data_IF_854382050784
#
_entry.id   IF_854382050784
#
_cell.length_a   1.000
_cell.length_b   1.000
_cell.length_c   1.000
_cell.angle_alpha   90.00
_cell.angle_beta   90.00
_cell.angle_gamma   90.00
#
_symmetry.space_group_name_H-M   'P 1'
#
loop_
_entity.id
_entity.type
_entity.pdbx_description
1 polymer ?
#
# COMPACT_ATOMS: atom_id res chain seq x y z
N UNK A 1 -10.61 10.00 15.00
CA UNK A 1 -11.48 10.08 13.25
C UNK A 1 -11.82 8.47 13.28
N UNK A 2 -12.93 8.57 12.71
CA UNK A 2 -13.52 7.69 11.99
C UNK A 2 -12.87 7.05 10.90
N UNK A 3 -13.05 5.79 10.32
CA UNK A 3 -12.68 5.47 9.00
C UNK A 3 -13.44 6.56 7.61
N UNK A 4 -13.77 6.91 7.79
CA UNK A 4 -14.84 7.91 6.77
C UNK A 4 -14.03 9.08 6.90
N UNK A 5 -14.02 9.49 8.30
CA UNK A 5 -13.25 11.25 8.46
C UNK A 5 -11.82 10.70 8.14
N UNK A 6 -11.06 9.77 8.27
CA UNK A 6 -9.83 9.56 7.84
C UNK A 6 -9.88 9.64 6.07
N UNK A 7 -10.85 8.59 5.73
CA UNK A 7 -10.27 8.91 4.28
C UNK A 7 -11.00 9.75 3.34
N UNK A 8 -12.00 10.45 3.89
CA UNK A 8 -12.14 12.10 3.70
C UNK A 8 -10.94 13.01 3.61
N UNK A 9 -10.32 12.87 4.79
CA UNK A 9 -8.98 13.77 4.75
C UNK A 9 -8.01 13.29 3.63
N UNK A 10 -8.13 12.18 3.84
CA UNK A 10 -6.69 11.76 2.65
C UNK A 10 -7.08 12.39 1.29
N UNK A 11 -8.36 11.77 0.59
CA UNK A 11 -8.71 12.54 -0.27
C UNK A 11 -9.04 14.46 -0.44
N UNK A 12 -9.18 14.77 0.53
CA UNK A 12 -9.38 16.25 0.22
C UNK A 12 -7.71 16.90 0.59
N UNK A 13 -6.67 15.64 0.98
CA UNK A 13 -5.46 16.54 1.45
C UNK A 13 -5.27 17.26 2.58
N UNK A 14 -6.09 17.06 3.80
CA UNK A 14 -6.19 17.89 4.98
C UNK A 14 -5.26 17.35 6.62
N UNK A 15 -4.91 15.90 5.88
CA UNK A 15 -3.83 15.00 6.76
C UNK A 15 -2.69 15.30 7.22
N UNK A 16 -2.41 16.10 8.65
CA UNK A 16 -1.28 16.54 9.10
C UNK A 16 -0.18 15.80 8.48
N UNK A 17 0.14 14.61 8.69
CA UNK A 17 1.29 13.42 8.68
C UNK A 17 0.67 12.35 7.65
N UNK A 18 1.23 11.22 7.27
CA UNK A 18 1.22 10.40 6.77
C UNK A 18 2.13 9.37 6.46
N UNK A 19 2.13 8.32 7.03
CA UNK A 19 2.83 7.20 7.94
C UNK A 19 2.33 6.27 7.20
N UNK A 20 3.83 4.94 7.20
CA UNK A 20 3.52 3.70 6.58
C UNK A 20 1.80 3.25 7.14
N UNK A 21 1.61 3.39 8.52
CA UNK A 21 0.44 2.77 8.80
C UNK A 21 -0.57 3.12 8.01
N UNK A 22 -0.24 4.55 8.07
CA UNK A 22 -2.28 5.21 7.42
C UNK A 22 -1.84 4.60 5.76
N UNK A 23 -0.70 4.36 4.81
CA UNK A 23 -0.49 4.14 3.30
C UNK A 23 -1.69 2.51 4.00
N UNK A 24 -1.23 1.83 4.91
CA UNK A 24 -2.15 0.42 4.87
C UNK A 24 -3.48 0.62 5.44
N UNK A 25 -3.78 1.54 6.21
CA UNK A 25 -5.22 1.99 5.86
C UNK A 25 -6.01 2.12 5.15
N UNK A 26 -5.47 3.24 4.22
CA UNK A 26 -6.19 4.07 2.72
C UNK A 26 -6.29 2.46 1.67
N UNK A 27 -4.89 1.49 1.61
CA UNK A 27 -5.31 0.63 1.28
C UNK A 27 -6.23 -0.34 1.43
N UNK A 28 -6.53 -0.41 2.43
CA UNK A 28 -8.09 -1.67 3.18
C UNK A 28 -8.58 -0.98 2.94
N UNK A 29 -9.15 0.44 2.82
CA UNK A 29 -10.38 1.22 2.97
C UNK A 29 -10.98 1.10 1.83
N UNK A 30 -10.15 1.40 0.61
CA UNK A 30 -10.30 1.18 -0.77
C UNK A 30 -10.60 0.00 -0.96
N UNK A 31 -10.13 -0.90 -0.57
CA UNK A 31 -10.56 -2.58 -0.90
C UNK A 31 -11.60 -3.05 -0.34
N UNK A 32 -12.26 -2.15 0.59
CA UNK A 32 -13.81 -2.75 1.10
C UNK A 32 -14.51 -2.73 -0.26
N UNK A 33 -14.34 -1.58 -0.85
CA UNK A 33 -15.52 -1.04 -1.44
C UNK A 33 -15.09 -1.44 -3.45
N UNK A 34 -14.33 -1.59 -3.51
CA UNK A 34 -13.65 -1.42 -4.97
C UNK A 34 -12.56 -3.02 -5.04
N UNK A 35 -12.47 -3.69 -6.31
CA UNK A 35 -11.90 -4.29 -6.74
C UNK A 35 -10.30 -3.44 -6.75
N UNK A 36 -9.41 -4.59 -6.84
CA UNK A 36 -7.55 -4.36 -6.48
C UNK A 36 -7.48 -3.34 -7.93
N UNK A 37 -7.88 -3.47 -9.24
CA UNK A 37 -7.39 -2.29 -10.06
C UNK A 37 -8.15 -1.42 -9.65
N UNK A 38 -9.30 -0.73 -9.28
CA UNK A 38 -9.76 0.76 -8.22
C UNK A 38 -9.34 1.04 -7.53
N UNK A 39 -8.90 0.06 -6.26
CA UNK A 39 -8.39 0.54 -5.46
C UNK A 39 -6.94 0.95 -5.65
N UNK A 40 -6.06 0.39 -6.58
CA UNK A 40 -4.59 1.14 -7.04
C UNK A 40 -4.81 2.20 -7.52
N UNK A 41 -5.80 2.42 -8.20
CA UNK A 41 -5.82 3.58 -8.83
C UNK A 41 -6.22 4.80 -7.69
N UNK A 42 -6.95 5.06 -6.85
CA UNK A 42 -7.51 5.33 -5.88
C UNK A 42 -6.27 6.03 -4.85
N UNK A 43 -5.60 4.94 -4.70
CA UNK A 43 -4.29 5.17 -3.82
C UNK A 43 -3.45 5.50 -4.63
N UNK A 44 -3.09 5.72 -5.36
CA UNK A 44 -2.11 6.32 -6.69
C UNK A 44 -2.23 7.57 -6.57
N UNK A 45 -3.73 7.95 -7.38
CA UNK A 45 -3.99 9.26 -7.22
C UNK A 45 -3.84 10.36 -5.64
N UNK A 46 -4.46 9.35 -4.76
CA UNK A 46 -4.53 9.96 -3.25
C UNK A 46 -2.66 10.41 -3.17
N UNK A 47 -2.19 9.10 -3.20
CA UNK A 47 -0.71 9.72 -2.69
C UNK A 47 0.08 10.68 -3.53
N UNK A 48 -0.21 10.34 -5.06
CA UNK A 48 0.35 11.56 -5.73
C UNK A 48 0.22 13.14 -5.27
N UNK A 49 -1.36 13.10 -5.49
CA UNK A 49 -2.22 14.36 -4.88
C UNK A 49 -1.42 14.89 -3.52
N UNK A 50 -1.08 14.05 -2.68
CA UNK A 50 -0.70 14.45 -1.62
C UNK A 50 1.40 14.40 -1.43
N UNK A 51 1.96 13.94 -2.57
CA UNK A 51 2.97 14.08 -2.65
C UNK A 51 3.55 15.88 -2.94
N UNK A 52 2.23 15.76 -4.28
CA UNK A 52 2.41 16.94 -4.68
C UNK A 52 2.47 18.28 -3.96
N UNK A 53 1.01 17.94 -3.03
CA UNK A 53 0.59 18.88 -2.14
C UNK A 53 1.89 19.35 -1.05
N UNK A 54 2.59 18.48 -0.33
CA UNK A 54 3.69 18.57 0.20
C UNK A 54 5.31 18.90 -0.52
N UNK A 55 5.28 18.90 -1.69
CA UNK A 55 6.40 19.27 -1.96
C UNK A 55 7.26 18.25 -2.27
N UNK A 56 7.09 16.74 -2.53
CA UNK A 56 8.13 15.74 -2.26
C UNK A 56 8.73 15.71 -3.45
N UNK A 57 10.25 15.50 -3.31
CA UNK A 57 11.04 15.44 -4.62
C UNK A 57 10.43 14.91 -5.66
N UNK A 58 10.77 14.80 -6.66
CA UNK A 58 10.36 14.05 -8.16
C UNK A 58 11.67 13.25 -8.58
N UNK A 59 13.01 14.25 -8.61
CA UNK A 59 14.16 13.66 -9.09
C UNK A 59 14.50 12.59 -8.03
N UNK A 60 14.31 12.22 -7.03
CA UNK A 60 15.24 11.52 -5.98
C UNK A 60 14.64 10.16 -5.70
N UNK A 61 15.07 9.34 -6.14
CA UNK A 61 15.03 7.85 -6.26
C UNK A 61 14.68 7.23 -5.25
N UNK A 62 14.84 7.32 -3.75
CA UNK A 62 14.71 7.14 -2.49
C UNK A 62 13.21 8.06 -1.86
N UNK A 63 12.73 8.93 -2.58
CA UNK A 63 12.25 9.94 -1.86
C UNK A 63 10.66 10.16 -2.34
N UNK A 64 9.60 10.73 -2.31
CA UNK A 64 8.64 11.01 -3.02
C UNK A 64 8.40 9.74 -3.86
N UNK A 65 6.82 9.66 -4.94
CA UNK A 65 5.97 9.40 -5.05
C UNK A 65 6.56 7.66 -5.67
N UNK A 66 6.67 6.27 -5.12
CA UNK A 66 7.09 5.01 -5.97
C UNK A 66 5.89 4.71 -6.60
N UNK A 67 6.07 4.02 -7.58
CA UNK A 67 4.81 3.69 -7.85
C UNK A 67 4.68 1.82 -7.61
N UNK A 68 6.06 1.00 -7.52
CA UNK A 68 6.08 0.50 -7.31
C UNK A 68 5.57 -0.32 -6.33
N UNK A 69 5.94 0.65 -5.07
CA UNK A 69 5.71 0.27 -3.89
C UNK A 69 4.56 0.83 -2.89
N UNK A 70 3.81 1.04 -3.80
CA UNK A 70 2.22 1.78 -3.56
C UNK A 70 1.40 0.50 -4.26
N UNK A 71 1.75 0.15 -5.59
CA UNK A 71 1.20 -1.17 -5.83
C UNK A 71 1.22 -2.35 -4.98
N UNK A 72 3.02 -2.32 -4.40
CA UNK A 72 3.19 -3.58 -3.95
C UNK A 72 2.32 -3.80 -2.18
N UNK A 73 2.25 -2.54 -1.63
CA UNK A 73 1.62 -2.72 -0.47
C UNK A 73 -0.10 -2.73 -0.71
N UNK A 74 -0.20 -2.27 -1.64
CA UNK A 74 -1.93 -2.57 -1.94
C UNK A 74 -2.21 -4.19 -2.21
N UNK A 75 -1.16 -4.51 -3.20
CA UNK A 75 -1.63 -5.76 -3.46
C UNK A 75 -1.63 -7.01 -2.03
N UNK A 76 -0.46 -6.71 -1.34
CA UNK A 76 -0.26 -7.23 -0.09
C UNK A 76 -1.40 -7.31 1.01
N UNK A 77 -2.19 -5.59 1.04
CA UNK A 77 -2.89 -6.04 1.36
C UNK A 77 -4.37 -6.62 1.16
N UNK A 78 -4.40 -6.80 -0.05
CA UNK A 78 -5.64 -7.19 -0.85
C UNK A 78 -5.39 -9.05 -0.59
N UNK A 79 -4.02 -9.37 -0.73
CA UNK A 79 -3.53 -10.67 -0.28
C UNK A 79 -4.13 -11.33 0.66
N UNK A 80 -3.99 -10.47 2.05
CA UNK A 80 -4.08 -10.57 3.75
C UNK A 80 -5.87 -10.50 3.64
N UNK A 81 -6.32 -9.79 3.31
CA UNK A 81 -7.91 -10.00 2.68
C UNK A 81 -8.26 -10.79 2.12
N UNK A 82 -7.85 -11.63 1.49
CA UNK A 82 -8.59 -12.79 0.74
C UNK A 82 -7.61 -13.74 2.02
N UNK A 83 -6.75 -13.97 2.95
CA UNK A 83 -6.76 -14.89 4.08
C UNK A 83 -7.50 -15.12 5.49
N UNK A 84 -7.84 -13.85 5.68
CA UNK A 84 -8.43 -13.47 6.59
C UNK A 84 -9.37 -12.73 6.95
N UNK A 85 -9.84 -12.00 6.01
CA UNK A 85 -10.80 -11.20 6.02
C UNK A 85 -11.41 -10.22 6.49
N UNK A 86 -12.57 -9.46 6.38
CA UNK A 86 -12.20 -7.45 7.03
C UNK A 86 -12.91 -7.82 8.65
N UNK A 87 -11.72 -6.56 8.76
CA UNK A 87 -11.87 -6.54 10.09
C UNK A 87 -12.91 -5.28 10.53
N UNK A 88 -13.23 -4.87 11.53
CA UNK A 88 -14.36 -3.74 11.94
C UNK A 88 -13.88 -2.67 11.39
N UNK A 89 -12.33 -2.19 11.98
CA UNK A 89 -12.32 -1.01 11.23
C UNK A 89 -10.60 -1.03 10.58
N UNK A 90 -10.12 0.45 9.74
CA UNK A 90 -8.76 0.25 9.27
C UNK A 90 -7.85 -0.15 10.59
N UNK A 91 -7.85 0.11 11.69
CA UNK A 91 -7.18 0.10 12.67
C UNK A 91 -7.12 -0.81 13.52
N UNK A 92 -8.01 -1.97 13.21
CA UNK A 92 -7.89 -3.23 13.67
C UNK A 92 -7.16 -4.04 13.08
N UNK A 93 -7.82 -3.62 11.26
CA UNK A 93 -6.82 -4.53 10.52
C UNK A 93 -5.46 -4.32 10.43
N UNK A 94 -4.88 -3.05 10.88
CA UNK A 94 -3.27 -2.64 10.98
C UNK A 94 -2.96 -3.34 12.03
N UNK A 95 -3.76 -3.32 13.54
CA UNK A 95 -3.27 -4.33 14.37
C UNK A 95 -3.17 -5.50 14.53
N UNK A 96 -4.20 -6.34 13.69
CA UNK A 96 -4.36 -7.74 13.43
C UNK A 96 -3.28 -8.02 12.36
N UNK A 97 -2.51 -7.31 11.63
CA UNK A 97 -1.39 -7.93 10.50
C UNK A 97 -0.04 -6.80 11.06
N UNK A 98 0.46 -7.42 11.88
CA UNK A 98 1.95 -6.77 12.38
C UNK A 98 3.08 -6.86 11.14
N UNK A 99 2.99 -7.71 10.28
CA UNK A 99 3.95 -8.17 9.21
C UNK A 99 3.97 -7.02 8.38
N UNK A 100 2.59 -6.64 8.29
CA UNK A 100 1.97 -5.34 7.57
C UNK A 100 2.81 -4.07 7.68
N UNK A 101 2.91 -4.11 8.89
CA UNK A 101 3.35 -2.42 9.36
C UNK A 101 5.05 -2.24 9.43
N UNK A 102 5.93 -3.42 8.95
CA UNK A 102 6.88 -3.08 8.98
C UNK A 102 7.35 -2.85 7.52
N UNK A 103 7.99 -1.77 7.01
CA UNK A 103 8.56 -1.94 6.05
C UNK A 103 9.16 -2.40 4.86
N UNK A 104 9.99 -3.10 5.91
CA UNK A 104 11.23 -3.98 5.98
C UNK A 104 10.64 -5.56 5.02
N UNK A 105 9.36 -5.61 5.40
CA UNK A 105 8.38 -6.77 4.74
C UNK A 105 8.57 -7.07 3.21
N UNK A 106 8.43 -5.86 2.47
CA UNK A 106 8.77 -5.57 0.96
C UNK A 106 10.18 -6.55 0.03
N UNK A 107 11.36 -6.06 1.59
CA UNK A 107 12.61 -6.97 1.39
C UNK A 107 12.26 -8.74 0.72
N UNK A 108 11.02 -9.19 1.33
CA UNK A 108 10.71 -11.21 0.76
C UNK A 108 10.63 -10.78 -0.59
N UNK A 109 10.03 -9.67 -1.37
CA UNK A 109 9.51 -9.43 -2.47
C UNK A 109 10.37 -8.99 -3.55
N UNK A 110 10.94 -8.33 -3.14
CA UNK A 110 11.93 -6.90 -4.25
C UNK A 110 13.44 -7.40 -3.32
N UNK A 111 14.20 -6.94 -4.03
CA UNK A 111 15.74 -7.14 -4.28
C UNK A 111 16.05 -5.49 -3.99
N UNK A 112 16.57 -5.07 -3.16
CA UNK A 112 16.72 -3.44 -3.74
C UNK A 112 17.45 -2.86 -5.12
N UNK A 113 18.17 -3.75 -5.95
CA UNK A 113 18.17 -3.20 -7.05
C UNK A 113 17.50 -4.16 -8.32
N UNK A 114 15.84 -4.18 -7.73
CA UNK A 114 15.27 -4.09 -8.34
C UNK A 114 14.37 -3.19 -8.22
N UNK A 115 13.98 -2.81 -6.69
CA UNK A 115 13.62 -1.74 -6.39
C UNK A 115 13.60 -0.58 -6.58
N UNK A 116 15.03 -0.07 -6.20
CA UNK A 116 15.55 1.34 -6.42
C UNK A 116 16.17 1.28 -7.83
N UNK A 117 15.08 1.51 -8.48
CA UNK A 117 15.31 1.64 -9.97
C UNK A 117 14.08 2.57 -10.25
N UNK A 118 14.76 3.76 -11.40
CA UNK A 118 13.78 4.69 -11.79
C UNK A 118 12.29 3.84 -12.28
N UNK A 119 12.77 3.25 -13.22
CA UNK A 119 11.54 2.02 -13.73
C UNK A 119 10.59 1.54 -12.66
N UNK A 120 11.32 0.96 -11.60
CA UNK A 120 10.29 0.64 -10.29
C UNK A 120 9.63 1.85 -10.21
N UNK A 121 9.96 2.72 -9.82
CA UNK A 121 9.47 4.07 -9.38
C UNK A 121 8.57 5.05 -10.22
N UNK A 122 8.93 4.47 -11.76
CA UNK A 122 7.53 5.47 -12.48
C UNK A 122 6.53 4.22 -12.39
N UNK A 123 6.97 3.38 -12.97
CA UNK A 123 5.63 2.05 -13.67
C UNK A 123 5.57 0.95 -12.38
N UNK A 124 4.80 0.02 -12.54
CA UNK A 124 4.99 -1.00 -11.51
C UNK A 124 5.41 -2.20 -12.22
N UNK A 125 7.12 -2.81 -11.08
CA UNK A 125 7.42 -4.03 -12.07
C UNK A 125 7.60 -5.17 -11.61
N UNK A 126 7.26 -6.45 -11.45
CA UNK A 126 7.05 -7.61 -10.93
C UNK A 126 8.45 -7.90 -9.87
N UNK A 127 8.12 -8.58 -9.06
CA UNK A 127 9.10 -9.13 -7.82
C UNK A 127 9.76 -9.98 -8.10
N UNK A 128 10.99 -10.01 -7.88
CA UNK A 128 12.07 -10.65 -8.25
C UNK A 128 12.77 -11.83 -7.52
N UNK A 129 11.97 -11.71 -6.04
CA UNK A 129 12.76 -12.76 -5.07
C UNK A 129 11.69 -13.94 -4.98
N UNK A 130 10.44 -13.32 -4.84
CA UNK A 130 9.21 -13.84 -4.35
C UNK A 130 7.83 -13.27 -4.98
N UNK A 131 7.03 -14.33 -5.60
CA UNK A 131 6.23 -13.68 -6.16
C UNK A 131 4.71 -13.40 -4.98
N UNK A 132 3.55 -12.20 -5.71
CA UNK A 132 2.47 -11.95 -4.16
C UNK A 132 1.81 -13.19 -4.94
N UNK A 133 1.56 -14.12 -3.86
CA UNK A 133 0.33 -15.30 -4.09
C UNK A 133 -0.25 -15.59 -2.69
N UNK A 134 -1.49 -16.12 -3.49
CA UNK A 134 -2.48 -16.29 -2.24
C UNK A 134 -2.15 -17.73 -1.41
N UNK A 135 -1.99 -17.49 0.25
CA UNK A 135 -1.29 -18.31 1.04
C UNK A 135 -2.24 -19.54 0.80
N UNK A 136 -2.68 -20.02 0.10
CA UNK A 136 -3.58 -20.97 0.66
C UNK A 136 -3.19 -22.38 1.32
N UNK A 137 -2.88 -22.24 1.11
CA UNK A 137 -2.65 -23.48 1.63
C UNK A 137 -2.96 -24.25 2.69
N UNK A 138 -2.76 -23.91 2.68
CA UNK A 138 -3.31 -24.94 3.12
C UNK A 138 -3.76 -25.46 3.05
N UNK A 139 -3.88 -25.45 2.77
CA UNK A 139 -4.63 -26.15 3.35
C UNK A 139 -4.88 -27.41 2.74
N UNK A 140 -4.40 -27.75 2.81
CA UNK A 140 -4.39 -28.58 2.63
C UNK A 140 -4.03 -29.28 3.30
N UNK A 141 -4.42 -28.95 3.94
CA UNK A 141 -3.67 -29.83 4.17
C UNK A 141 -4.34 -29.47 4.43
#
# INVERSE_FOLDING_TARGET
MTDDEFLAAFEGRTLEDFHHRDHIKVAYLYLRRHPLDEAIMKVRAGLQALALAWGAPVDDLERGYHETMTQAWVRLVHLTLSDCGLAETADAFCDEQPELMQKTHLKLFYSPERLMTWEAKREFVEPDLAPFLYRRVRSST
#
